data_IF_022855546803
#
_entry.id   IF_022855546803
#
_cell.length_a   1.000
_cell.length_b   1.000
_cell.length_c   1.000
_cell.angle_alpha   90.00
_cell.angle_beta   90.00
_cell.angle_gamma   90.00
#
_symmetry.space_group_name_H-M   'P 1'
#
loop_
_entity.id
_entity.type
_entity.pdbx_description
1 polymer ?
#
# COMPACT_ATOMS: atom_id res chain seq x y z
N UNK A 1 -13.28 -29.50 21.54
CA UNK A 1 -12.56 -28.52 21.81
C UNK A 1 -13.29 -27.12 21.30
N UNK A 2 -13.62 -26.27 22.25
CA UNK A 2 -14.59 -24.96 21.83
C UNK A 2 -13.66 -24.30 20.79
N UNK A 3 -13.85 -24.32 19.93
CA UNK A 3 -12.89 -23.26 18.73
C UNK A 3 -13.17 -21.70 19.84
N UNK A 4 -12.11 -21.14 20.17
CA UNK A 4 -11.93 -19.87 20.12
C UNK A 4 -12.73 -18.53 18.93
N UNK A 5 -13.52 -18.42 19.87
CA UNK A 5 -14.33 -17.11 18.72
C UNK A 5 -13.95 -16.16 18.50
N UNK A 6 -13.56 -15.53 17.15
CA UNK A 6 -12.89 -14.53 16.67
C UNK A 6 -13.92 -13.44 15.76
N UNK A 7 -14.05 -12.07 16.30
CA UNK A 7 -15.14 -11.19 15.66
C UNK A 7 -13.63 -10.27 14.24
N UNK A 8 -13.97 -9.87 13.19
CA UNK A 8 -13.48 -9.70 12.23
C UNK A 8 -14.17 -8.83 11.65
N UNK A 9 -13.69 -7.45 11.54
CA UNK A 9 -14.08 -5.92 10.75
C UNK A 9 -13.30 -6.26 9.72
N UNK A 10 -13.89 -6.00 8.19
CA UNK A 10 -13.29 -5.67 7.11
C UNK A 10 -14.04 -4.81 6.57
N UNK A 11 -13.08 -3.44 6.64
CA UNK A 11 -13.02 -2.02 6.39
C UNK A 11 -12.38 -1.48 5.09
N UNK A 12 -12.10 -2.58 4.25
CA UNK A 12 -11.92 -2.43 3.20
C UNK A 12 -12.54 -2.58 1.76
N UNK A 13 -12.23 -1.93 0.38
CA UNK A 13 -13.21 -2.18 -0.62
C UNK A 13 -12.71 -3.86 -0.75
N UNK A 14 -14.27 -4.83 -0.79
CA UNK A 14 -13.87 -6.64 -1.00
C UNK A 14 -14.81 -6.74 -2.32
N UNK A 15 -14.48 -7.65 -2.83
CA UNK A 15 -15.10 -8.66 -3.41
C UNK A 15 -15.90 -10.09 -3.46
N UNK A 16 -16.43 -10.76 -3.85
CA UNK A 16 -17.31 -11.95 -3.03
C UNK A 16 -15.81 -13.02 -3.40
N UNK A 17 -15.20 -13.06 -4.53
CA UNK A 17 -13.98 -13.64 -4.23
C UNK A 17 -13.32 -13.43 -3.41
N UNK A 18 -12.77 -12.04 -2.81
CA UNK A 18 -12.02 -11.83 -1.88
C UNK A 18 -12.75 -12.26 -0.15
N UNK A 19 -14.09 -12.30 0.08
CA UNK A 19 -14.57 -12.21 1.05
C UNK A 19 -14.51 -14.02 1.34
N UNK A 20 -14.78 -14.85 -0.28
CA UNK A 20 -15.06 -16.45 -0.19
C UNK A 20 -13.61 -16.69 0.41
N UNK A 21 -12.30 -15.85 -0.37
CA UNK A 21 -11.08 -16.63 0.18
C UNK A 21 -10.90 -15.96 1.32
N UNK A 22 -10.97 -14.66 2.31
CA UNK A 22 -10.45 -14.87 3.58
C UNK A 22 -11.44 -15.77 4.35
N UNK A 23 -12.89 -16.04 4.15
CA UNK A 23 -13.87 -17.13 4.77
C UNK A 23 -12.92 -18.41 4.57
N UNK A 24 -12.64 -18.34 3.45
CA UNK A 24 -11.88 -19.86 3.07
C UNK A 24 -10.41 -20.26 4.19
N UNK A 25 -9.63 -19.49 4.13
CA UNK A 25 -8.29 -19.18 5.04
C UNK A 25 -8.84 -19.51 6.54
N UNK A 26 -9.71 -18.73 6.93
CA UNK A 26 -10.31 -18.26 8.26
C UNK A 26 -10.51 -19.87 9.32
N UNK A 27 -11.46 -20.81 7.62
CA UNK A 27 -11.83 -21.94 8.43
C UNK A 27 -10.85 -23.16 8.23
N UNK A 28 -9.29 -22.93 8.00
CA UNK A 28 -8.47 -23.45 7.80
C UNK A 28 -7.76 -23.35 9.44
N UNK A 29 -7.93 -22.68 10.00
CA UNK A 29 -7.77 -22.16 11.60
C UNK A 29 -7.98 -22.86 12.72
N UNK A 30 -7.07 -22.23 14.15
CA UNK A 30 -8.23 -22.78 14.97
C UNK A 30 -9.60 -21.72 15.85
N UNK A 31 -9.38 -21.32 14.91
CA UNK A 31 -10.27 -19.70 15.28
C UNK A 31 -11.69 -20.35 14.48
N UNK A 32 -12.93 -19.86 15.38
CA UNK A 32 -14.06 -19.51 14.72
C UNK A 32 -14.51 -18.21 14.31
N UNK A 33 -14.60 -17.75 12.93
CA UNK A 33 -13.79 -16.14 12.64
C UNK A 33 -15.19 -15.74 12.08
N UNK A 34 -15.76 -14.81 12.63
CA UNK A 34 -16.98 -14.37 12.36
C UNK A 34 -16.74 -13.02 11.42
N UNK A 35 -17.01 -13.00 10.64
CA UNK A 35 -16.81 -11.54 9.63
C UNK A 35 -17.53 -10.81 9.27
N UNK A 36 -17.51 -9.06 9.31
CA UNK A 36 -18.59 -8.33 8.78
C UNK A 36 -17.80 -7.24 8.04
N UNK A 37 -18.47 -6.98 7.11
CA UNK A 37 -17.83 -6.84 6.09
C UNK A 37 -18.62 -4.55 5.79
N UNK A 38 -17.95 -3.64 6.82
CA UNK A 38 -18.38 -2.48 6.43
C UNK A 38 -17.67 -1.51 6.08
N UNK A 39 -18.22 -0.77 4.76
CA UNK A 39 -17.52 0.04 4.15
C UNK A 39 -16.87 1.17 5.09
N UNK A 40 -15.56 1.56 4.94
CA UNK A 40 -14.97 2.85 6.24
C UNK A 40 -15.92 3.75 6.59
N UNK A 41 -16.70 4.32 5.82
CA UNK A 41 -16.87 5.56 5.90
C UNK A 41 -18.70 5.52 6.85
N UNK A 42 -19.01 4.10 6.60
CA UNK A 42 -20.29 3.63 8.06
C UNK A 42 -19.72 2.74 8.75
N UNK A 43 -18.63 2.22 8.98
CA UNK A 43 -18.25 2.00 10.72
C UNK A 43 -18.21 2.87 11.73
N UNK A 44 -19.20 2.40 12.35
CA UNK A 44 -19.23 3.30 14.03
C UNK A 44 -18.59 2.49 15.37
N UNK A 45 -18.56 3.23 16.52
CA UNK A 45 -18.11 3.00 17.52
C UNK A 45 -18.60 1.56 17.83
N UNK A 46 -20.21 1.25 17.93
CA UNK A 46 -20.33 0.09 18.37
C UNK A 46 -20.36 -0.97 17.51
N UNK A 47 -19.36 -0.46 16.12
CA UNK A 47 -19.20 -1.73 15.50
C UNK A 47 -17.79 -1.81 16.22
N UNK A 48 -16.86 -1.35 16.84
CA UNK A 48 -15.98 -1.69 17.34
C UNK A 48 -15.57 -1.98 18.44
N UNK A 49 -16.75 -2.15 19.40
CA UNK A 49 -16.42 -2.69 20.83
C UNK A 49 -16.12 -3.95 21.38
N UNK A 50 -16.97 -5.17 20.24
CA UNK A 50 -16.53 -6.13 20.27
C UNK A 50 -15.18 -6.89 19.26
N UNK A 51 -14.96 -6.00 17.75
CA UNK A 51 -14.03 -6.23 17.23
C UNK A 51 -12.64 -6.75 17.55
N UNK A 52 -12.25 -8.14 17.16
CA UNK A 52 -10.86 -8.26 17.64
C UNK A 52 -9.48 -8.37 16.53
N UNK A 53 -10.13 -8.37 15.13
CA UNK A 53 -9.30 -8.03 14.27
C UNK A 53 -10.08 -6.95 13.33
N UNK A 54 -9.09 -5.81 12.88
CA UNK A 54 -9.99 -4.57 11.62
C UNK A 54 -8.38 -4.88 11.06
N UNK A 55 -8.97 -4.93 9.98
CA UNK A 55 -8.80 -5.14 8.57
C UNK A 55 -8.61 -4.03 7.51
N UNK A 56 -7.86 -2.41 7.32
CA UNK A 56 -8.56 -1.48 7.07
C UNK A 56 -8.03 -0.03 7.62
N UNK A 57 -8.20 1.20 7.17
CA UNK A 57 -7.29 2.12 7.82
C UNK A 57 -8.85 2.97 8.17
N UNK A 58 -9.01 3.19 9.68
CA UNK A 58 -9.98 3.76 10.25
C UNK A 58 -9.16 4.90 10.93
N UNK A 59 -10.40 6.08 10.83
CA UNK A 59 -9.40 7.12 11.42
C UNK A 59 -8.66 6.58 12.98
N UNK A 60 -7.65 7.42 13.34
CA UNK A 60 -6.87 6.25 14.45
C UNK A 60 -7.55 6.85 15.97
N UNK A 61 -8.62 8.25 15.87
CA UNK A 61 -9.64 7.90 16.96
C UNK A 61 -10.73 7.56 16.90
N UNK A 62 -10.79 6.77 15.96
CA UNK A 62 -11.58 5.49 15.89
C UNK A 62 -11.72 4.34 16.62
N UNK A 63 -10.06 3.92 15.82
CA UNK A 63 -9.54 2.61 16.48
C UNK A 63 -9.34 2.44 17.73
N UNK A 64 -9.40 3.87 18.49
CA UNK A 64 -9.07 4.15 19.81
C UNK A 64 -10.17 3.58 20.69
N UNK A 65 -11.32 3.03 20.24
CA UNK A 65 -12.27 2.92 20.61
C UNK A 65 -12.53 1.10 20.80
N UNK A 66 -11.74 0.59 20.06
CA UNK A 66 -11.61 -0.96 20.02
C UNK A 66 -10.69 -1.41 21.46
N UNK A 67 -11.41 -1.54 21.78
CA UNK A 67 -10.79 -1.55 23.22
C UNK A 67 -10.22 -3.47 23.57
N UNK A 68 -11.16 -4.25 22.49
CA UNK A 68 -10.91 -5.58 22.27
C UNK A 68 -9.87 -6.19 20.93
N UNK A 69 -9.30 -5.28 20.60
CA UNK A 69 -8.69 -5.31 19.42
C UNK A 69 -7.40 -5.98 19.62
N UNK A 70 -6.66 -7.14 19.14
CA UNK A 70 -6.07 -7.61 18.66
C UNK A 70 -4.98 -7.59 17.96
N UNK A 71 -5.65 -7.33 16.68
CA UNK A 71 -4.55 -7.15 15.26
C UNK A 71 -5.03 -5.89 14.54
N UNK A 72 -4.87 -5.46 14.16
CA UNK A 72 -4.76 -4.07 12.68
C UNK A 72 -3.86 -4.43 11.84
N UNK A 73 -4.53 -4.82 10.42
CA UNK A 73 -4.27 -5.04 9.23
C UNK A 73 -4.09 -3.83 8.38
N UNK A 74 -3.20 -2.90 8.39
CA UNK A 74 -3.61 -2.31 7.32
C UNK A 74 -3.37 -2.14 5.81
N UNK A 75 -3.95 -1.48 5.01
CA UNK A 75 -3.87 -1.97 3.68
C UNK A 75 -2.74 -0.40 2.83
N UNK A 76 -2.38 0.08 3.86
CA UNK A 76 -1.52 1.07 3.28
C UNK A 76 -0.10 0.43 4.05
N UNK A 77 1.20 0.79 3.37
CA UNK A 77 2.55 0.58 4.14
C UNK A 77 2.97 1.34 4.68
N UNK A 78 2.20 2.78 4.59
CA UNK A 78 2.59 3.87 6.21
C UNK A 78 1.60 3.46 7.53
N UNK A 79 2.29 3.48 8.41
CA UNK A 79 1.46 2.83 9.66
C UNK A 79 2.23 4.20 10.88
N UNK A 80 2.44 5.23 10.73
CA UNK A 80 2.50 6.00 12.19
C UNK A 80 1.44 6.80 12.11
N UNK A 81 0.45 6.65 11.62
CA UNK A 81 -0.95 7.30 12.51
C UNK A 81 -1.54 6.45 13.66
N UNK A 82 -0.55 5.54 13.57
CA UNK A 82 -1.21 4.05 14.66
C UNK A 82 -0.03 3.79 15.48
N UNK A 83 1.01 4.39 15.44
CA UNK A 83 2.00 4.19 16.02
C UNK A 83 1.72 4.89 17.62
N UNK A 84 1.27 5.87 17.81
CA UNK A 84 1.46 6.35 18.93
C UNK A 84 0.83 5.67 20.14
N UNK A 85 1.12 6.09 21.47
CA UNK A 85 0.74 5.35 22.29
C UNK A 85 -0.78 5.99 22.23
N UNK A 86 -1.63 4.34 23.25
CA UNK A 86 -2.88 4.87 23.44
C UNK A 86 -4.03 4.57 22.15
N UNK A 87 -3.46 4.61 20.59
CA UNK A 87 -4.03 4.10 19.50
C UNK A 87 -4.46 2.80 19.48
N UNK A 88 -3.66 2.12 20.15
CA UNK A 88 -4.08 0.63 20.09
C UNK A 88 -4.08 -0.08 21.64
N UNK A 89 -4.93 -1.11 21.86
CA UNK A 89 -4.80 -1.47 23.18
C UNK A 89 -3.21 -1.98 23.35
N UNK A 90 -2.93 -2.25 24.63
CA UNK A 90 -1.75 -3.05 24.49
C UNK A 90 -1.96 -4.02 24.19
N UNK A 91 -0.58 -4.70 23.59
CA UNK A 91 -0.22 -6.28 22.96
C UNK A 91 -1.07 -6.69 21.50
N UNK A 92 -1.79 -5.93 21.32
CA UNK A 92 -2.17 -5.76 20.02
C UNK A 92 -1.28 -5.17 18.66
N UNK A 93 -1.65 -6.10 18.00
CA UNK A 93 -0.05 -6.47 16.58
C UNK A 93 -0.97 -5.67 15.43
N UNK A 94 0.31 -4.69 14.87
CA UNK A 94 0.20 -3.64 14.03
C UNK A 94 0.88 -4.49 13.13
N UNK A 95 0.17 -4.43 11.55
CA UNK A 95 0.86 -4.89 10.47
C UNK A 95 0.25 -4.32 9.51
N UNK A 96 1.24 -4.04 8.04
CA UNK A 96 0.93 -3.02 7.41
C UNK A 96 1.12 -3.84 5.41
N UNK A 97 0.86 -3.02 4.30
CA UNK A 97 0.66 -3.63 3.44
C UNK A 97 2.12 -3.19 2.62
N UNK A 98 3.34 -3.31 3.46
CA UNK A 98 4.73 -3.14 2.83
C UNK A 98 4.69 -4.40 1.73
N UNK A 99 5.79 -4.40 0.65
CA UNK A 99 5.28 -5.02 -0.60
C UNK A 99 4.07 -5.16 -1.22
N UNK A 100 3.03 -5.08 -1.23
CA UNK A 100 2.04 -4.64 -2.03
C UNK A 100 1.92 -3.73 -3.31
N UNK A 101 3.24 -2.51 -2.60
CA UNK A 101 2.90 -1.59 -3.67
C UNK A 101 4.40 -1.26 -4.53
N UNK A 102 5.16 -2.36 -4.37
CA UNK A 102 6.36 -2.29 -4.95
C UNK A 102 6.34 -2.16 -6.66
N UNK A 103 5.74 -3.08 -7.16
CA UNK A 103 5.38 -3.38 -8.98
C UNK A 103 4.78 -1.82 -9.07
N UNK A 104 3.69 -1.67 -8.81
CA UNK A 104 2.42 -0.50 -9.17
C UNK A 104 3.38 0.98 -9.31
N UNK A 105 3.94 0.75 -8.28
CA UNK A 105 5.34 1.86 -8.25
C UNK A 105 5.97 2.63 -8.61
N UNK A 106 7.00 1.22 -8.87
CA UNK A 106 7.93 1.50 -9.52
C UNK A 106 7.34 1.53 -11.00
N UNK A 107 6.78 1.36 -11.62
CA UNK A 107 6.02 1.25 -13.02
C UNK A 107 5.93 2.74 -13.44
N UNK A 108 5.19 3.15 -12.53
CA UNK A 108 4.75 5.02 -12.21
C UNK A 108 5.86 5.29 -12.29
N UNK A 109 6.88 5.12 -11.50
CA UNK A 109 8.17 6.15 -11.40
C UNK A 109 8.65 6.02 -12.57
N UNK A 110 9.53 4.46 -13.02
CA UNK A 110 9.81 4.67 -14.69
C UNK A 110 9.06 5.41 -15.47
N UNK A 111 7.46 5.55 -15.66
CA UNK A 111 6.76 5.96 -16.35
C UNK A 111 7.55 7.65 -16.50
N UNK A 112 7.17 8.26 -15.05
CA UNK A 112 7.72 9.45 -15.15
C UNK A 112 8.90 9.74 -15.53
N UNK A 113 9.73 8.79 -15.15
CA UNK A 113 11.26 8.92 -16.10
C UNK A 113 11.49 9.16 -17.04
N UNK A 114 10.55 8.55 -18.03
CA UNK A 114 10.88 8.62 -19.07
C UNK A 114 9.76 10.01 -19.83
N UNK A 115 8.65 10.16 -19.37
CA UNK A 115 8.43 11.34 -19.26
C UNK A 115 9.31 12.44 -19.33
N UNK A 116 9.78 12.64 -18.11
CA UNK A 116 10.80 13.86 -17.37
C UNK A 116 11.97 13.86 -18.61
N UNK A 117 12.63 12.95 -19.06
CA UNK A 117 13.77 12.51 -20.04
C UNK A 117 13.69 12.64 -21.64
N UNK A 118 12.33 12.31 -21.80
CA UNK A 118 12.47 12.31 -23.11
C UNK A 118 11.62 13.97 -23.16
N UNK A 119 10.78 14.55 -22.69
CA UNK A 119 10.23 15.25 -22.63
C UNK A 119 8.98 15.27 -22.97
N UNK A 120 8.26 14.08 -22.62
CA UNK A 120 6.87 13.87 -23.26
C UNK A 120 5.85 14.83 -23.48
N UNK A 121 5.79 15.62 -22.07
CA UNK A 121 4.64 16.57 -21.93
C UNK A 121 4.56 17.65 -22.30
N UNK A 122 6.04 18.25 -23.17
CA UNK A 122 6.55 19.13 -23.72
C UNK A 122 6.18 18.90 -25.04
N UNK A 123 6.42 17.98 -25.59
CA UNK A 123 6.04 16.87 -27.07
C UNK A 123 5.02 16.68 -27.13
N UNK A 124 3.67 16.77 -26.14
CA UNK A 124 2.52 16.81 -26.13
C UNK A 124 2.01 17.63 -26.45
N UNK A 125 1.93 18.63 -25.73
CA UNK A 125 1.63 20.16 -25.91
C UNK A 125 2.14 21.07 -27.50
N UNK A 126 3.47 20.69 -28.15
CA UNK A 126 3.75 20.88 -29.12
C UNK A 126 2.24 20.14 -30.58
N UNK A 127 2.47 18.76 -30.29
CA UNK A 127 1.32 18.06 -30.76
C UNK A 127 -0.24 18.40 -30.96
N UNK A 128 -0.88 18.93 -29.62
CA UNK A 128 -1.75 19.56 -29.84
C UNK A 128 -1.74 21.30 -30.13
N UNK A 129 -0.74 21.77 -30.17
CA UNK A 129 -0.82 23.09 -31.27
C UNK A 129 -0.34 22.85 -32.57
N UNK A 130 0.15 21.34 -32.72
CA UNK A 130 0.35 21.06 -34.24
C UNK A 130 1.70 22.00 -34.78
N UNK A 131 2.47 22.03 -33.88
CA UNK A 131 4.05 22.25 -33.64
C UNK A 131 4.93 21.33 -33.87
N UNK A 132 5.51 21.36 -35.31
CA UNK A 132 6.53 19.97 -35.18
C UNK A 132 7.69 21.05 -34.96
N UNK A 133 8.32 21.05 -33.53
CA UNK A 133 9.48 21.47 -33.08
C UNK A 133 10.34 20.73 -32.16
N UNK A 134 11.57 20.98 -31.87
CA UNK A 134 12.55 19.92 -31.52
C UNK A 134 12.63 20.92 -29.81
N UNK A 135 12.52 19.81 -28.91
CA UNK A 135 12.53 20.46 -27.43
C UNK A 135 14.01 20.68 -26.79
N UNK A 136 14.86 20.05 -27.59
CA UNK A 136 16.11 20.23 -27.59
C UNK A 136 17.01 18.54 -27.13
N UNK A 137 18.08 18.53 -26.23
CA UNK A 137 18.55 17.11 -25.89
C UNK A 137 17.62 16.55 -25.44
N UNK A 138 17.79 15.08 -25.69
CA UNK A 138 17.49 13.93 -24.58
C UNK A 138 17.89 13.13 -23.75
N UNK A 139 18.21 12.49 -22.85
CA UNK A 139 19.04 11.94 -22.16
C UNK A 139 18.48 10.61 -21.87
N UNK A 140 19.17 9.44 -22.26
CA UNK A 140 19.16 7.82 -22.54
C UNK A 140 18.89 7.43 -21.12
N UNK A 141 18.37 6.03 -20.72
CA UNK A 141 18.33 5.85 -19.76
C UNK A 141 19.57 4.94 -19.68
N UNK A 142 19.64 3.95 -20.53
CA UNK A 142 21.32 3.60 -21.09
C UNK A 142 22.38 4.61 -20.66
N UNK A 143 23.21 3.61 -19.98
CA UNK A 143 24.31 4.57 -19.59
C UNK A 143 24.58 6.03 -18.73
N UNK A 144 22.92 5.98 -18.01
CA UNK A 144 23.11 6.89 -17.21
C UNK A 144 23.58 6.36 -15.53
N UNK A 145 23.79 7.73 -14.56
CA UNK A 145 23.74 6.87 -13.57
C UNK A 145 22.40 7.54 -12.41
N UNK A 146 21.94 6.62 -11.93
CA UNK A 146 20.74 6.98 -10.99
C UNK A 146 20.78 7.08 -10.16
N UNK A 147 20.86 7.90 -8.85
CA UNK A 147 20.17 8.10 -7.40
C UNK A 147 19.76 7.69 -6.91
N UNK A 148 18.78 6.61 -6.22
CA UNK A 148 17.28 6.09 -5.31
C UNK A 148 18.00 6.43 -4.32
N UNK A 149 16.86 7.32 -3.52
CA UNK A 149 17.09 7.91 -2.10
C UNK A 149 16.00 6.86 -1.28
N UNK A 150 16.38 5.95 -0.69
CA UNK A 150 15.31 4.77 -0.49
C UNK A 150 15.53 3.65 -0.84
N UNK A 151 15.93 2.50 -0.94
CA UNK A 151 16.83 1.56 -1.19
C UNK A 151 15.69 0.47 -0.35
N UNK A 152 14.80 0.47 -0.36
CA UNK A 152 13.28 -0.38 0.26
C UNK A 152 12.66 -1.12 -0.95
N UNK A 153 10.92 -1.34 -0.75
CA UNK A 153 10.52 -2.70 -1.24
C UNK A 153 10.24 -1.55 -2.98
N UNK A 154 9.78 -0.20 -2.77
CA UNK A 154 9.54 0.46 -4.31
C UNK A 154 10.96 0.62 -4.50
N UNK A 155 12.10 1.49 -4.39
CA UNK A 155 13.33 1.93 -4.29
C UNK A 155 13.85 0.57 -5.07
N UNK A 156 13.92 -0.52 -4.38
CA UNK A 156 14.70 -2.01 -5.03
C UNK A 156 14.57 -2.36 -6.28
N UNK A 157 12.69 -2.35 -6.44
CA UNK A 157 11.87 -2.81 -7.30
C UNK A 157 12.66 -1.65 -8.75
N UNK A 158 12.42 -0.78 -8.45
CA UNK A 158 12.46 0.84 -9.33
C UNK A 158 14.36 0.43 -10.31
N UNK A 159 14.99 -0.01 -8.72
CA UNK A 159 16.29 0.07 -9.10
C UNK A 159 16.72 -1.45 -10.02
N UNK A 160 15.88 -2.34 -10.23
CA UNK A 160 15.80 -3.45 -10.78
C UNK A 160 15.58 -3.09 -12.32
N UNK A 161 14.29 -2.85 -12.36
CA UNK A 161 13.69 -1.80 -13.78
C UNK A 161 14.76 -1.51 -14.41
N UNK A 162 15.19 -0.02 -13.97
CA UNK A 162 16.10 0.74 -14.66
C UNK A 162 17.38 0.33 -14.92
N UNK A 163 18.21 -0.83 -14.14
CA UNK A 163 18.92 -1.71 -14.27
C UNK A 163 19.28 -2.59 -15.39
N UNK A 164 17.61 -2.89 -15.40
CA UNK A 164 17.45 -3.69 -16.95
C UNK A 164 17.44 -2.91 -18.45
N UNK A 165 17.33 -1.60 -18.25
CA UNK A 165 17.50 -0.42 -19.02
C UNK A 165 18.58 0.03 -19.03
N UNK A 166 19.63 -0.38 -18.27
CA UNK A 166 21.03 -0.26 -19.02
C UNK A 166 21.72 0.85 -18.27
N UNK A 167 20.70 1.53 -16.98
CA UNK A 167 21.35 2.67 -16.13
C UNK A 167 21.99 1.59 -15.08
N UNK A 168 23.53 2.70 -14.69
CA UNK A 168 24.15 2.30 -13.34
C UNK A 168 23.27 3.21 -11.94
N UNK A 169 23.20 2.33 -10.99
CA UNK A 169 22.16 2.61 -9.89
C UNK A 169 23.34 2.66 -8.76
N UNK A 170 22.98 4.14 -7.91
CA UNK A 170 23.73 4.89 -6.82
C UNK A 170 22.26 4.25 -5.70
N UNK A 171 22.26 3.19 -4.84
CA UNK A 171 21.22 3.32 -3.84
C UNK A 171 21.46 3.60 -2.25
N UNK A 172 20.44 4.71 -1.64
CA UNK A 172 20.59 4.92 0.02
C UNK A 172 19.66 4.23 0.78
N UNK A 173 19.82 3.39 1.82
CA UNK A 173 19.18 2.90 2.48
C UNK A 173 19.79 3.13 3.62
N UNK A 174 18.91 3.43 4.78
CA UNK A 174 18.82 3.82 6.12
C UNK A 174 19.40 2.42 7.24
#
# INVERSE_FOLDING_TARGET
MAYLEKKILVAIPVTEAHKTYLEKQASSGKYNCQFRYIPKEHVTKEDLEDTQVLIGNLPPALVREAKRLEWLQLNSAGADPYTPEGVLPAGAVLTNATGAYGLAVSEHMLALTFDLIRRLGQYHKNQADRQWRSMGNIISVEGSTILILGLGDIGGDYARKVKALGAYTIGVRR
#
